data_IF_242401065245
#
_entry.id   IF_242401065245
#
_cell.length_a   1.000
_cell.length_b   1.000
_cell.length_c   1.000
_cell.angle_alpha   90.00
_cell.angle_beta   90.00
_cell.angle_gamma   90.00
#
_symmetry.space_group_name_H-M   'P 1'
#
loop_
_entity.id
_entity.type
_entity.pdbx_description
1 polymer ?
#
# COMPACT_ATOMS: atom_id res chain seq x y z
N UNK A 1 9.61 8.97 -47.85
CA UNK A 1 10.64 8.79 -46.71
C UNK A 1 10.03 8.16 -46.35
N UNK A 2 9.52 7.33 -45.99
CA UNK A 2 8.67 6.71 -44.64
C UNK A 2 9.06 5.14 -44.71
N UNK A 3 9.37 4.93 -43.80
CA UNK A 3 9.50 3.44 -43.22
C UNK A 3 10.00 3.39 -41.80
N UNK A 4 9.00 3.54 -41.18
CA UNK A 4 9.20 3.21 -39.58
C UNK A 4 8.83 1.34 -39.92
N UNK A 5 9.81 0.86 -39.22
CA UNK A 5 9.47 -0.10 -39.18
C UNK A 5 8.87 -1.25 -38.29
N UNK A 6 7.08 -0.82 -38.21
CA UNK A 6 6.51 -2.16 -37.62
C UNK A 6 6.83 -3.62 -37.64
N UNK A 7 8.15 -3.72 -36.63
CA UNK A 7 8.35 -5.07 -36.64
C UNK A 7 7.54 -5.97 -35.74
N UNK A 8 6.29 -6.33 -36.60
CA UNK A 8 5.53 -7.44 -36.18
C UNK A 8 6.06 -8.85 -35.98
N UNK A 9 5.84 -8.91 -34.66
CA UNK A 9 5.52 -10.10 -33.85
C UNK A 9 5.58 -11.52 -34.97
N UNK A 10 6.95 -12.27 -35.84
CA UNK A 10 7.13 -13.14 -36.26
C UNK A 10 6.14 -14.47 -35.99
N UNK A 11 5.58 -15.27 -36.88
CA UNK A 11 4.71 -16.44 -36.71
C UNK A 11 5.03 -17.38 -36.04
N UNK A 12 4.89 -17.00 -34.46
CA UNK A 12 4.66 -17.62 -33.43
C UNK A 12 5.21 -19.09 -33.25
N UNK A 13 6.49 -18.81 -32.74
CA UNK A 13 6.94 -20.50 -31.74
C UNK A 13 5.59 -20.04 -30.44
N UNK A 14 4.54 -21.29 -30.05
CA UNK A 14 3.69 -20.99 -28.99
C UNK A 14 3.60 -20.46 -27.98
N UNK A 15 3.29 -18.99 -28.37
CA UNK A 15 2.61 -17.72 -27.02
C UNK A 15 2.35 -19.03 -26.14
N UNK A 16 2.44 -18.39 -24.67
CA UNK A 16 1.67 -19.32 -23.40
C UNK A 16 0.71 -19.18 -24.03
N UNK A 17 -0.25 -20.09 -23.37
CA UNK A 17 -1.89 -19.82 -23.52
C UNK A 17 -2.45 -18.94 -22.66
N UNK A 18 -3.55 -18.74 -22.95
CA UNK A 18 -4.44 -17.08 -22.00
C UNK A 18 -4.70 -16.11 -22.82
N UNK A 19 -4.70 -15.07 -21.74
CA UNK A 19 -5.28 -13.57 -22.37
C UNK A 19 -4.48 -12.55 -20.93
N UNK A 20 -4.15 -10.94 -21.02
CA UNK A 20 -3.95 -10.48 -20.95
C UNK A 20 -5.40 -10.56 -19.12
N UNK A 21 -4.99 -10.35 -17.89
CA UNK A 21 -5.97 -10.22 -17.12
C UNK A 21 -6.67 -11.17 -16.36
N UNK A 22 -6.34 -12.58 -17.09
CA UNK A 22 -7.75 -13.39 -16.97
C UNK A 22 -6.90 -14.39 -15.54
N UNK A 23 -5.65 -13.82 -15.11
CA UNK A 23 -5.57 -14.52 -14.08
C UNK A 23 -4.23 -13.32 -13.56
N UNK A 24 -4.06 -13.42 -12.04
CA UNK A 24 -2.70 -12.45 -11.85
C UNK A 24 -2.41 -13.18 -10.66
N UNK A 25 -1.22 -13.45 -10.58
CA UNK A 25 -0.30 -13.88 -9.34
C UNK A 25 0.12 -12.87 -8.51
N UNK A 26 0.06 -13.28 -7.02
CA UNK A 26 0.46 -12.89 -5.91
C UNK A 26 1.36 -13.40 -5.44
N UNK A 27 2.65 -12.50 -5.20
CA UNK A 27 3.50 -13.51 -4.39
C UNK A 27 4.31 -12.32 -3.25
N UNK A 28 5.39 -12.84 -2.48
CA UNK A 28 6.18 -11.84 -1.82
C UNK A 28 7.47 -12.23 -1.48
N UNK A 29 8.51 -11.05 -1.49
CA UNK A 29 9.56 -11.48 -0.79
C UNK A 29 10.28 -10.69 0.11
N UNK A 30 10.64 -11.25 0.74
CA UNK A 30 11.95 -10.14 1.86
C UNK A 30 12.96 -9.88 1.50
N UNK A 31 13.09 -8.28 1.34
CA UNK A 31 14.37 -8.05 1.22
C UNK A 31 15.56 -7.92 2.40
N UNK A 32 16.55 -8.32 2.07
CA UNK A 32 17.63 -8.48 3.02
C UNK A 32 18.48 -7.12 2.98
N UNK A 33 18.08 -5.85 3.70
CA UNK A 33 18.12 -4.92 3.79
C UNK A 33 17.12 -4.38 5.12
N UNK A 34 17.89 -3.44 6.14
CA UNK A 34 17.74 -2.63 7.39
C UNK A 34 17.14 -1.39 6.63
N UNK A 35 15.72 -1.17 6.74
CA UNK A 35 15.15 0.37 6.48
C UNK A 35 15.47 1.42 7.64
N UNK A 36 15.41 2.66 7.27
CA UNK A 36 15.63 3.55 8.59
C UNK A 36 13.92 4.51 8.77
N UNK A 37 13.66 4.61 9.77
CA UNK A 37 13.09 5.73 9.81
C UNK A 37 13.03 7.12 8.85
N UNK A 38 12.01 7.62 8.50
CA UNK A 38 12.32 9.28 7.69
C UNK A 38 11.68 9.86 8.93
N UNK A 39 11.30 9.99 9.80
CA UNK A 39 11.35 10.86 11.34
C UNK A 39 13.09 10.88 11.61
N UNK A 40 13.31 9.57 11.94
CA UNK A 40 14.48 9.36 12.55
C UNK A 40 15.67 8.37 11.62
N UNK A 41 16.65 8.70 11.15
CA UNK A 41 17.74 8.02 10.43
C UNK A 41 17.98 7.04 11.46
N UNK A 42 18.68 7.29 12.50
CA UNK A 42 19.19 6.50 13.15
C UNK A 42 18.02 5.48 14.00
N UNK A 43 16.98 5.31 13.75
CA UNK A 43 16.12 4.42 14.40
C UNK A 43 15.71 3.69 12.87
N UNK A 44 16.18 2.07 13.04
CA UNK A 44 15.77 1.47 12.14
C UNK A 44 15.07 0.73 12.10
N UNK A 45 13.74 0.41 11.53
CA UNK A 45 12.26 0.04 11.11
C UNK A 45 12.25 -1.24 10.83
N UNK A 46 12.93 -1.77 10.17
CA UNK A 46 13.20 -3.48 10.43
C UNK A 46 13.47 -3.71 8.45
N UNK A 47 13.21 -4.86 7.83
CA UNK A 47 13.29 -5.10 6.77
C UNK A 47 11.60 -5.26 5.74
N UNK A 48 11.88 -4.57 4.67
CA UNK A 48 10.82 -4.41 3.84
C UNK A 48 10.11 -6.15 3.35
N UNK A 49 9.01 -6.36 2.84
CA UNK A 49 8.38 -7.45 2.36
C UNK A 49 7.89 -6.51 0.98
N UNK A 50 8.03 -6.87 0.12
CA UNK A 50 7.81 -6.60 -1.55
C UNK A 50 6.71 -7.62 -1.53
N UNK A 51 5.36 -7.14 -1.90
CA UNK A 51 4.55 -7.91 -2.67
C UNK A 51 4.32 -7.59 -3.49
N UNK A 52 4.49 -8.82 -4.90
CA UNK A 52 4.34 -7.96 -6.18
C UNK A 52 2.93 -9.05 -7.14
N UNK A 53 2.37 -8.66 -7.54
CA UNK A 53 1.02 -9.00 -8.62
C UNK A 53 1.93 -9.39 -9.58
N UNK A 54 1.47 -10.63 -10.69
CA UNK A 54 2.20 -10.31 -11.42
C UNK A 54 1.16 -11.20 -12.52
N UNK A 55 0.61 -10.61 -13.68
CA UNK A 55 -0.22 -11.30 -15.28
C UNK A 55 0.14 -12.28 -15.50
N UNK A 56 -0.30 -13.69 -15.30
CA UNK A 56 0.48 -15.00 -15.62
C UNK A 56 0.19 -15.35 -16.96
N UNK A 57 0.03 -14.55 -17.66
CA UNK A 57 0.01 -14.55 -19.28
C UNK A 57 1.24 -14.26 -19.95
N UNK A 58 1.48 -12.82 -19.79
CA UNK A 58 2.47 -11.71 -20.14
C UNK A 58 3.06 -11.74 -19.00
N UNK A 59 3.31 -12.01 -18.21
CA UNK A 59 4.30 -11.85 -17.28
C UNK A 59 4.58 -10.23 -16.68
N UNK A 60 3.61 -9.65 -17.02
CA UNK A 60 3.98 -8.60 -16.71
C UNK A 60 3.82 -8.16 -14.95
N UNK A 61 4.65 -7.44 -14.09
CA UNK A 61 3.92 -7.11 -12.89
C UNK A 61 3.07 -5.67 -12.93
N UNK A 62 1.75 -6.27 -12.58
CA UNK A 62 0.88 -5.16 -12.48
C UNK A 62 0.45 -4.65 -11.29
N UNK A 63 1.05 -4.54 -10.06
CA UNK A 63 1.03 -4.19 -8.98
C UNK A 63 1.72 -4.40 -8.16
N UNK A 64 2.27 -3.77 -7.12
CA UNK A 64 3.61 -3.94 -5.93
C UNK A 64 2.68 -3.16 -5.24
N UNK A 65 3.32 -3.84 -3.42
CA UNK A 65 3.29 -2.93 -2.03
C UNK A 65 4.56 -3.34 -1.03
N UNK A 66 4.65 -2.20 -0.75
CA UNK A 66 6.28 -2.65 -0.31
C UNK A 66 5.43 -2.18 1.78
N UNK A 67 5.43 -3.68 2.46
CA UNK A 67 5.27 -3.45 3.63
C UNK A 67 6.03 -3.96 4.81
N UNK A 68 6.11 -3.18 5.85
CA UNK A 68 7.00 -3.64 6.82
C UNK A 68 6.03 -4.60 7.51
N UNK A 69 6.88 -5.34 8.50
CA UNK A 69 6.66 -6.47 10.06
C UNK A 69 6.68 -7.84 9.00
N UNK A 70 5.66 -8.39 9.52
CA UNK A 70 5.31 -10.07 8.58
C UNK A 70 4.70 -9.86 7.20
N UNK A 71 4.77 -11.07 7.16
CA UNK A 71 3.93 -11.26 5.75
C UNK A 71 2.57 -11.66 5.77
N UNK A 72 1.70 -10.42 5.73
CA UNK A 72 0.26 -10.58 6.05
C UNK A 72 -0.62 -10.55 4.85
N UNK A 73 -2.04 -10.75 4.76
CA UNK A 73 -2.74 -11.23 3.81
C UNK A 73 -3.36 -9.40 3.96
N UNK A 74 -3.60 -8.25 4.44
CA UNK A 74 -4.02 -7.36 4.13
C UNK A 74 -3.09 -6.24 2.85
N UNK A 75 -1.92 -6.69 3.67
CA UNK A 75 -0.52 -5.80 2.57
C UNK A 75 -0.68 -6.62 1.10
N UNK A 76 -0.80 -7.82 0.95
CA UNK A 76 -1.38 -8.42 -0.48
C UNK A 76 -2.41 -7.89 -1.45
N UNK A 77 -2.92 -7.61 -0.38
CA UNK A 77 -4.45 -6.60 -1.23
C UNK A 77 -4.23 -5.67 -1.35
N UNK A 78 -3.17 -4.61 -0.91
CA UNK A 78 -2.93 -3.10 -1.34
C UNK A 78 -2.20 -3.02 -2.49
N UNK A 79 -1.00 -4.74 -2.52
CA UNK A 79 -0.42 -4.70 -3.98
C UNK A 79 -1.19 -5.25 -5.25
N UNK A 80 -2.57 -6.11 -4.78
CA UNK A 80 -3.86 -6.07 -6.05
C UNK A 80 -4.18 -4.77 -5.99
N UNK A 81 -4.57 -3.75 -4.71
CA UNK A 81 -5.42 -2.54 -5.33
C UNK A 81 -4.73 -2.02 -6.10
N UNK A 82 -3.25 -1.37 -5.83
CA UNK A 82 -2.06 -0.96 -6.65
C UNK A 82 -2.50 -1.53 -8.30
N UNK A 83 -2.79 -2.94 -8.64
CA UNK A 83 -3.05 -3.37 -9.81
C UNK A 83 -4.07 -2.02 -10.67
N UNK A 84 -5.13 -1.62 -10.40
CA UNK A 84 -5.91 -0.43 -10.32
C UNK A 84 -5.53 0.22 -9.96
N UNK A 85 -4.61 0.77 -9.44
CA UNK A 85 -3.97 2.36 -9.37
C UNK A 85 -3.57 2.82 -10.71
N UNK A 86 -3.24 4.11 -10.56
CA UNK A 86 -2.79 4.95 -11.62
C UNK A 86 -1.11 5.01 -11.39
N UNK A 87 -0.76 4.57 -12.35
CA UNK A 87 0.73 4.14 -12.05
C UNK A 87 1.52 5.34 -12.46
N UNK A 88 0.86 6.17 -13.37
CA UNK A 88 2.25 7.65 -12.92
C UNK A 88 2.10 8.64 -11.52
N UNK A 89 0.56 8.09 -11.24
CA UNK A 89 0.66 9.29 -9.44
C UNK A 89 1.54 8.24 -9.15
N UNK A 90 0.70 6.65 -8.53
CA UNK A 90 1.37 5.88 -7.61
C UNK A 90 2.99 6.17 -8.06
N UNK A 91 3.88 6.37 -8.69
CA UNK A 91 5.66 6.45 -8.63
C UNK A 91 5.76 7.47 -8.67
N UNK A 92 4.50 8.84 -9.18
CA UNK A 92 5.31 10.23 -8.98
C UNK A 92 5.57 10.16 -7.17
N UNK A 93 4.68 9.48 -6.52
CA UNK A 93 4.20 9.90 -5.06
C UNK A 93 6.12 9.27 -4.23
N UNK A 94 6.28 8.55 -5.24
CA UNK A 94 7.63 8.24 -5.11
C UNK A 94 8.98 8.61 -5.68
N UNK A 95 8.57 9.44 -6.18
CA UNK A 95 9.46 10.88 -6.70
C UNK A 95 10.26 9.83 -8.02
N UNK A 96 9.35 9.32 -8.92
CA UNK A 96 9.30 8.55 -10.27
C UNK A 96 8.69 9.03 -11.05
N UNK A 97 8.92 10.24 -12.17
CA UNK A 97 7.97 10.47 -12.94
C UNK A 97 8.04 9.13 -14.30
N UNK A 98 7.12 8.87 -14.75
CA UNK A 98 6.78 8.03 -16.11
C UNK A 98 5.53 8.66 -16.49
N UNK A 99 5.71 7.91 -17.61
CA UNK A 99 4.74 7.85 -19.05
C UNK A 99 4.26 6.74 -19.25
N UNK A 100 2.81 6.88 -19.48
CA UNK A 100 1.35 5.66 -18.93
C UNK A 100 2.06 4.58 -19.54
N UNK A 101 2.67 4.62 -20.83
CA UNK A 101 2.75 3.45 -21.66
C UNK A 101 3.68 2.30 -21.37
N UNK A 102 4.79 3.19 -20.40
CA UNK A 102 6.17 2.21 -19.37
C UNK A 102 5.24 1.09 -18.39
N UNK A 103 3.90 1.40 -17.69
CA UNK A 103 3.14 0.84 -16.83
C UNK A 103 1.70 0.77 -17.51
N UNK A 104 0.98 0.29 -18.13
CA UNK A 104 -0.15 1.22 -18.90
C UNK A 104 -1.88 0.18 -18.17
N UNK A 105 -1.19 -1.17 -17.21
CA UNK A 105 -2.43 -2.06 -16.55
C UNK A 105 -3.12 -0.58 -15.52
N UNK A 106 -4.20 -0.91 -15.53
CA UNK A 106 -4.67 -0.31 -14.55
C UNK A 106 -6.11 -0.79 -14.27
N UNK A 107 -5.63 -2.48 -13.77
CA UNK A 107 -7.31 -2.98 -14.05
C UNK A 107 -7.64 -4.65 -12.82
N UNK A 108 -7.72 -5.10 -12.38
CA UNK A 108 -8.32 -5.89 -11.84
C UNK A 108 -8.17 -7.76 -12.87
N UNK A 109 -7.82 -8.50 -11.96
CA UNK A 109 -8.14 -9.78 -12.96
C UNK A 109 -9.04 -10.51 -12.73
N UNK A 110 -9.61 -11.70 -13.91
CA UNK A 110 -10.92 -12.40 -13.18
C UNK A 110 -10.61 -13.40 -12.45
N UNK A 111 -9.02 -14.23 -12.15
CA UNK A 111 -8.74 -14.81 -11.12
C UNK A 111 -7.66 -14.57 -10.46
N UNK A 112 -6.97 -14.26 -8.84
CA UNK A 112 -6.57 -14.04 -8.00
C UNK A 112 -5.78 -15.35 -7.64
N UNK A 113 -4.18 -15.90 -8.53
CA UNK A 113 -3.66 -16.91 -8.14
C UNK A 113 -2.85 -16.35 -6.63
N UNK A 114 -2.87 -16.95 -5.44
CA UNK A 114 -1.97 -16.14 -4.35
C UNK A 114 -1.44 -17.40 -4.14
N UNK A 115 -0.08 -16.99 -3.73
CA UNK A 115 1.15 -17.58 -3.28
C UNK A 115 0.06 -18.27 -1.94
N UNK A 116 0.00 -19.37 -1.98
CA UNK A 116 -0.39 -20.09 -0.44
C UNK A 116 0.12 -19.79 0.96
N UNK A 117 1.51 -19.43 0.96
CA UNK A 117 2.22 -19.00 2.21
C UNK A 117 1.81 -17.73 2.61
N UNK A 118 0.87 -16.91 1.89
CA UNK A 118 0.21 -15.42 1.87
C UNK A 118 -0.99 -15.72 2.49
N UNK A 119 -1.73 -16.35 1.80
CA UNK A 119 -3.33 -17.29 2.77
C UNK A 119 -3.65 -17.23 4.06
N UNK A 120 -2.77 -17.31 4.99
CA UNK A 120 -2.67 -16.98 6.39
C UNK A 120 -3.60 -15.23 6.31
N UNK A 121 -5.03 -15.97 7.14
CA UNK A 121 -5.42 -14.75 7.79
C UNK A 121 -6.55 -14.48 6.49
N UNK A 122 -6.86 -14.91 5.64
CA UNK A 122 -7.63 -14.69 3.84
C UNK A 122 -9.43 -15.16 4.23
N UNK A 123 -9.99 -14.04 4.25
CA UNK A 123 -11.34 -14.05 4.16
C UNK A 123 -11.80 -13.81 2.75
N UNK A 124 -12.33 -15.03 2.14
CA UNK A 124 -12.86 -15.43 0.85
C UNK A 124 -13.78 -14.11 0.22
N UNK A 125 -14.24 -14.38 1.11
CA UNK A 125 -15.70 -13.15 0.77
C UNK A 125 -15.66 -12.09 0.64
N UNK A 126 -14.60 -11.05 0.94
CA UNK A 126 -14.53 -9.92 0.36
C UNK A 126 -14.13 -9.62 -1.24
N UNK A 127 -13.17 -10.58 -1.38
CA UNK A 127 -13.07 -10.08 -3.08
C UNK A 127 -14.22 -10.41 -4.11
N UNK A 128 -14.86 -11.65 -4.13
CA UNK A 128 -15.96 -12.15 -4.34
C UNK A 128 -16.72 -11.31 -4.35
N UNK A 129 -17.53 -10.98 -2.67
CA UNK A 129 -18.53 -10.00 -3.12
C UNK A 129 -18.23 -8.56 -4.01
N UNK A 130 -17.41 -7.70 -3.10
CA UNK A 130 -17.08 -6.42 -3.69
C UNK A 130 -16.75 -6.36 -5.52
N UNK A 131 -16.39 -7.67 -5.57
CA UNK A 131 -15.37 -7.00 -6.92
C UNK A 131 -15.51 -8.50 -8.26
N UNK A 132 -16.77 -9.54 -7.87
CA UNK A 132 -16.33 -10.35 -8.29
C UNK A 132 -14.95 -11.35 -8.66
N UNK A 133 -14.22 -11.25 -7.66
CA UNK A 133 -12.79 -11.51 -7.79
C UNK A 133 -12.58 -12.85 -7.25
N UNK A 134 -12.61 -13.88 -7.54
CA UNK A 134 -12.21 -15.48 -7.08
C UNK A 134 -10.43 -15.48 -7.00
N UNK A 135 -10.02 -15.96 -5.70
CA UNK A 135 -9.29 -16.52 -5.14
C UNK A 135 -8.66 -17.69 -4.79
N UNK A 136 -7.71 -18.22 -5.29
CA UNK A 136 -6.94 -19.20 -5.21
C UNK A 136 -5.84 -19.61 -5.12
N UNK A 137 -5.70 -20.59 -3.93
CA UNK A 137 -4.22 -20.44 -3.58
C UNK A 137 -3.18 -21.55 -4.56
N UNK A 138 -2.07 -20.85 -4.80
CA UNK A 138 -1.25 -21.75 -5.47
C UNK A 138 -0.06 -22.52 -4.70
N UNK A 139 0.74 -23.20 -4.71
CA UNK A 139 2.26 -23.34 -4.51
C UNK A 139 3.24 -22.99 -5.31
N UNK A 140 2.77 -22.04 -6.74
CA UNK A 140 4.27 -21.92 -7.96
C UNK A 140 3.32 -21.01 -8.46
N UNK A 141 4.32 -20.10 -9.41
CA UNK A 141 4.01 -19.28 -10.00
C UNK A 141 4.91 -18.38 -10.76
N UNK A 142 4.70 -17.11 -11.37
CA UNK A 142 5.28 -16.44 -12.32
C UNK A 142 6.82 -15.70 -10.95
N UNK A 143 8.03 -15.89 -11.45
CA UNK A 143 8.84 -15.21 -10.35
C UNK A 143 10.07 -14.76 -10.90
N UNK A 144 9.83 -14.17 -12.54
CA UNK A 144 11.10 -13.93 -13.44
C UNK A 144 11.51 -12.40 -13.08
N UNK A 145 10.25 -11.34 -12.18
CA UNK A 145 10.90 -10.36 -11.90
C UNK A 145 11.49 -10.61 -10.73
N UNK A 146 12.14 -11.66 -10.21
CA UNK A 146 12.74 -11.63 -8.53
C UNK A 146 14.37 -11.24 -9.60
N UNK A 147 14.61 -11.79 -10.52
CA UNK A 147 16.21 -11.82 -11.04
C UNK A 147 16.70 -10.16 -10.95
N UNK A 148 15.88 -9.34 -11.31
CA UNK A 148 15.91 -8.15 -11.31
C UNK A 148 16.28 -7.24 -10.28
N UNK A 149 15.11 -7.69 -9.04
CA UNK A 149 15.26 -7.38 -7.50
C UNK A 149 16.43 -7.74 -6.99
N UNK A 150 17.14 -9.06 -7.22
CA UNK A 150 18.06 -9.80 -6.81
C UNK A 150 19.77 -9.07 -6.85
N UNK A 151 19.61 -8.63 -8.23
CA UNK A 151 20.71 -8.22 -8.49
C UNK A 151 21.37 -6.76 -7.82
N UNK A 152 20.35 -6.38 -6.63
CA UNK A 152 19.86 -5.21 -5.76
C UNK A 152 20.27 -5.49 -4.17
N UNK A 153 19.06 -6.29 -3.72
CA UNK A 153 19.00 -7.05 -2.75
C UNK A 153 18.97 -8.31 -2.80
N UNK A 154 19.56 -9.37 -1.94
CA UNK A 154 19.36 -10.32 -1.42
C UNK A 154 17.99 -10.43 -0.96
N UNK A 155 17.37 -11.56 -2.13
CA UNK A 155 15.90 -11.82 -1.33
C UNK A 155 15.89 -12.95 -0.82
N UNK A 156 15.07 -13.20 0.56
CA UNK A 156 14.49 -14.41 1.66
C UNK A 156 13.03 -14.59 1.28
N UNK A 157 12.74 -15.73 2.18
CA UNK A 157 11.31 -16.25 1.97
C UNK A 157 10.91 -14.90 3.18
N UNK A 158 9.50 -15.04 2.62
CA UNK A 158 8.83 -13.57 3.41
C UNK A 158 8.88 -13.44 5.12
N UNK A 159 8.93 -14.77 5.53
CA UNK A 159 8.91 -14.72 7.50
C UNK A 159 10.19 -14.74 7.68
N UNK A 160 11.38 -14.95 5.98
CA UNK A 160 12.90 -15.41 6.66
C UNK A 160 13.38 -14.57 7.55
N UNK A 161 14.44 -14.12 8.45
CA UNK A 161 15.24 -13.51 8.95
C UNK A 161 16.66 -13.10 7.97
N UNK A 162 16.93 -11.79 7.71
CA UNK A 162 18.14 -11.48 6.92
C UNK A 162 19.35 -11.32 8.09
N UNK A 163 20.54 -11.57 7.24
CA UNK A 163 21.75 -11.02 8.00
C UNK A 163 21.90 -9.24 7.90
N UNK A 164 22.79 -9.59 8.35
CA UNK A 164 23.11 -7.51 8.43
C UNK A 164 23.96 -7.36 7.06
N UNK A 165 23.50 -6.12 6.45
CA UNK A 165 24.29 -6.03 4.98
C UNK A 165 24.27 -4.85 5.09
N UNK A 166 25.91 -4.57 3.84
CA UNK A 166 26.17 -3.18 4.05
C UNK A 166 25.46 -1.83 3.43
N UNK A 167 24.16 -2.24 2.92
CA UNK A 167 23.05 -1.03 2.88
C UNK A 167 22.13 -1.10 4.27
N UNK A 168 22.33 -1.65 5.07
CA UNK A 168 21.71 -1.25 6.26
C UNK A 168 21.79 -0.16 6.61
N UNK A 169 20.38 0.99 6.83
CA UNK A 169 20.39 2.13 7.81
C UNK A 169 20.65 3.38 6.19
N UNK A 170 21.09 2.89 4.88
CA UNK A 170 21.35 4.10 4.12
C UNK A 170 19.85 4.62 3.66
N UNK A 171 18.85 3.72 3.78
CA UNK A 171 17.88 3.79 2.61
C UNK A 171 16.58 4.07 3.70
N UNK A 172 15.69 4.82 3.44
CA UNK A 172 13.76 4.61 4.14
C UNK A 172 13.04 3.81 2.93
N UNK A 173 12.05 4.03 3.59
CA UNK A 173 10.57 3.37 3.08
C UNK A 173 10.13 3.89 1.42
N UNK A 174 10.34 5.28 1.47
CA UNK A 174 10.48 5.85 0.35
C UNK A 174 11.18 5.80 -1.28
N UNK A 175 12.49 5.86 -0.69
CA UNK A 175 13.46 5.63 -1.15
C UNK A 175 13.88 3.89 -1.71
N UNK A 176 13.50 2.97 -0.83
CA UNK A 176 13.35 1.42 -1.32
C UNK A 176 12.32 1.09 -2.03
N UNK A 177 10.98 2.12 -1.86
CA UNK A 177 10.12 1.63 -3.03
C UNK A 177 10.29 2.27 -4.54
N UNK A 178 10.79 3.20 -4.33
CA UNK A 178 11.60 3.85 -5.70
C UNK A 178 12.65 3.16 -6.69
N UNK A 179 12.95 2.29 -5.63
CA UNK A 179 14.08 1.39 -6.18
C UNK A 179 13.49 0.34 -7.03
N UNK A 180 12.42 -0.19 -6.51
CA UNK A 180 11.44 -1.49 -6.48
C UNK A 180 10.77 -0.91 -7.83
N UNK A 181 10.47 0.44 -7.53
CA UNK A 181 9.65 0.69 -9.02
C UNK A 181 10.66 0.85 -10.38
N UNK A 182 12.22 1.53 -10.37
CA UNK A 182 12.61 1.40 -11.17
C UNK A 182 12.85 -0.09 -11.62
N UNK A 183 13.54 -1.43 -10.82
CA UNK A 183 13.41 -2.99 -11.01
C UNK A 183 12.13 -2.68 -11.56
N UNK A 184 10.94 -2.75 -11.91
CA UNK A 184 9.69 -3.07 -12.01
C UNK A 184 9.90 -2.42 -13.45
N UNK A 185 10.23 -1.56 -13.40
CA UNK A 185 9.94 -0.40 -14.88
C UNK A 185 11.08 -1.44 -15.64
N UNK A 186 12.30 -1.46 -15.15
CA UNK A 186 13.52 -2.10 -16.10
C UNK A 186 13.27 -3.58 -16.39
N UNK A 187 12.29 -4.29 -15.66
CA UNK A 187 11.60 -5.81 -16.26
C UNK A 187 10.97 -5.47 -17.20
N UNK A 188 9.72 -4.64 -16.72
CA UNK A 188 8.42 -4.60 -18.22
C UNK A 188 8.59 -4.14 -19.06
N UNK A 189 9.69 -3.48 -19.28
CA UNK A 189 9.83 -2.81 -20.65
C UNK A 189 11.22 -3.00 -21.43
N UNK A 190 12.39 -3.88 -20.33
CA UNK A 190 13.71 -4.27 -21.11
C UNK A 190 13.74 -5.84 -20.67
N UNK A 191 13.12 -6.57 -20.00
CA UNK A 191 13.22 -7.84 -19.46
C UNK A 191 13.00 -9.06 -20.62
N UNK A 192 13.62 -9.69 -21.18
CA UNK A 192 13.43 -10.43 -22.70
C UNK A 192 12.35 -11.45 -21.98
N UNK A 193 11.83 -12.60 -22.30
CA UNK A 193 10.91 -13.60 -21.71
C UNK A 193 11.46 -14.70 -22.64
N UNK A 194 12.36 -15.57 -22.26
CA UNK A 194 12.66 -16.99 -23.11
C UNK A 194 11.80 -17.84 -23.82
N UNK A 195 10.57 -17.58 -23.29
CA UNK A 195 9.26 -18.86 -23.05
C UNK A 195 8.36 -17.78 -24.34
N UNK A 196 8.76 -16.57 -24.53
CA UNK A 196 8.02 -15.84 -25.30
C UNK A 196 8.96 -14.69 -26.46
N UNK A 197 9.73 -15.67 -27.43
CA UNK A 197 10.44 -14.98 -28.39
C UNK A 197 11.37 -14.44 -27.98
N UNK A 198 11.61 -14.00 -26.49
CA UNK A 198 12.55 -12.75 -26.24
C UNK A 198 11.72 -11.44 -26.10
N UNK A 199 10.15 -11.53 -26.56
CA UNK A 199 9.41 -10.08 -26.16
C UNK A 199 9.64 -9.52 -24.51
N UNK A 200 9.42 -8.48 -24.32
CA UNK A 200 9.28 -8.29 -22.91
C UNK A 200 7.81 -8.39 -22.10
N UNK A 201 7.76 -8.11 -21.07
CA UNK A 201 6.15 -8.61 -20.36
C UNK A 201 5.72 -7.16 -20.72
N UNK A 202 6.20 -6.46 -21.11
CA UNK A 202 5.44 -5.26 -21.57
C UNK A 202 4.65 -5.64 -23.20
N UNK A 203 5.43 -6.04 -24.11
CA UNK A 203 5.21 -6.15 -25.25
C UNK A 203 4.00 -7.21 -25.61
N UNK A 204 4.21 -8.77 -24.42
CA UNK A 204 3.04 -9.43 -24.41
C UNK A 204 2.01 -9.19 -23.76
N UNK A 205 1.92 -8.30 -23.14
CA UNK A 205 0.71 -7.70 -22.27
C UNK A 205 -0.01 -6.56 -23.33
N UNK A 206 0.74 -5.43 -24.45
CA UNK A 206 0.08 -4.70 -25.37
C UNK A 206 -0.32 -5.39 -26.49
N UNK A 207 0.46 -6.86 -26.95
CA UNK A 207 0.11 -7.47 -27.84
C UNK A 207 -1.48 -8.46 -27.85
N UNK A 208 -1.33 -9.15 -26.38
CA UNK A 208 -2.40 -9.66 -25.91
C UNK A 208 -3.79 -8.92 -25.77
N UNK A 209 -3.57 -8.03 -25.29
CA UNK A 209 -4.75 -7.02 -25.38
C UNK A 209 -5.78 -6.33 -26.45
N UNK A 210 -4.17 -6.60 -27.48
CA UNK A 210 -4.97 -5.70 -28.46
C UNK A 210 -5.58 -7.16 -29.66
N UNK A 211 -5.04 -8.61 -29.61
CA UNK A 211 -4.97 -9.74 -30.15
C UNK A 211 -6.06 -10.57 -29.51
N UNK A 212 -6.14 -10.82 -28.10
CA UNK A 212 -6.46 -11.90 -27.52
C UNK A 212 -8.07 -11.28 -26.92
N UNK A 213 -8.25 -9.78 -26.91
CA UNK A 213 -9.15 -9.14 -25.84
C UNK A 213 -8.99 -9.74 -24.24
N UNK A 214 -10.01 -9.14 -23.91
CA UNK A 214 -10.08 -9.45 -22.49
C UNK A 214 -10.95 -8.94 -21.45
N UNK A 215 -12.11 -9.30 -20.46
CA UNK A 215 -12.70 -9.03 -19.91
C UNK A 215 -12.35 -7.85 -18.71
N UNK A 216 -11.19 -6.81 -19.21
CA UNK A 216 -10.08 -6.15 -17.72
C UNK A 216 -11.11 -5.63 -16.99
N UNK A 217 -11.58 -5.60 -15.76
CA UNK A 217 -11.70 -5.61 -15.35
C UNK A 217 -11.96 -3.97 -14.13
N UNK A 218 -12.00 -2.56 -15.35
CA UNK A 218 -11.88 -1.52 -14.72
C UNK A 218 -12.92 -0.66 -13.48
N UNK A 219 -12.32 -1.06 -12.33
CA UNK A 219 -13.57 0.06 -11.21
C UNK A 219 -12.66 1.19 -11.08
N UNK A 220 -13.45 2.00 -10.88
CA UNK A 220 -12.87 3.54 -9.93
C UNK A 220 -12.13 3.21 -8.81
N UNK A 221 -10.79 3.98 -8.76
CA UNK A 221 -9.56 3.37 -8.49
C UNK A 221 -9.84 3.67 -7.07
N UNK A 222 -10.29 4.50 -6.04
CA UNK A 222 -10.69 5.17 -4.60
C UNK A 222 -11.77 3.83 -4.13
N UNK A 223 -12.74 3.08 -5.21
CA UNK A 223 -13.17 1.83 -4.35
C UNK A 223 -12.22 0.73 -4.44
N UNK A 224 -11.62 0.73 -5.10
CA UNK A 224 -10.75 -0.63 -5.30
C UNK A 224 -9.67 -0.28 -3.90
N UNK A 225 -9.30 0.55 -3.53
CA UNK A 225 -8.25 1.25 -3.04
C UNK A 225 -8.85 0.83 -1.36
N UNK A 226 -10.11 1.91 -1.03
CA UNK A 226 -10.57 1.70 -0.04
C UNK A 226 -11.72 0.43 0.58
N UNK A 227 -12.06 -0.45 -0.76
CA UNK A 227 -12.22 -1.70 -0.34
C UNK A 227 -11.28 -2.99 0.32
N UNK A 228 -10.02 -2.61 -0.46
CA UNK A 228 -8.82 -3.84 0.00
C UNK A 228 -7.92 -2.84 1.24
N UNK A 229 -7.74 -1.77 1.37
CA UNK A 229 -7.23 -1.40 2.83
C UNK A 229 -7.48 -2.02 4.10
N UNK A 230 -6.16 -2.22 4.80
CA UNK A 230 -6.40 -2.55 5.92
C UNK A 230 -7.80 -2.07 6.85
N UNK A 231 -8.86 -2.52 7.69
CA UNK A 231 -10.01 -1.82 8.41
C UNK A 231 -9.12 -1.80 10.08
N UNK A 232 -9.42 -0.65 11.24
CA UNK A 232 -9.08 -0.63 12.05
C UNK A 232 -10.48 0.09 12.39
N UNK A 233 -10.57 -0.34 14.04
CA UNK A 233 -11.30 0.63 15.43
C UNK A 233 -10.71 1.70 15.59
N UNK A 234 -11.41 3.15 15.06
CA UNK A 234 -10.38 4.50 15.83
C UNK A 234 -11.65 4.83 16.64
N UNK A 235 -10.99 5.64 17.40
CA UNK A 235 -11.54 6.29 18.46
C UNK A 235 -11.67 7.89 18.53
N UNK A 236 -13.17 8.64 18.49
CA UNK A 236 -13.86 9.76 18.02
C UNK A 236 -13.50 10.20 19.70
N UNK A 237 -12.82 11.12 19.80
CA UNK A 237 -12.36 11.63 20.66
C UNK A 237 -12.90 13.29 21.19
N UNK A 238 -12.94 14.27 22.10
CA UNK A 238 -13.08 15.76 21.81
C UNK A 238 -11.99 16.32 20.70
N UNK A 239 -10.67 15.76 20.35
CA UNK A 239 -9.40 16.07 19.85
C UNK A 239 -8.93 15.64 18.53
N UNK A 240 -10.00 14.81 18.21
CA UNK A 240 -10.35 14.17 16.86
C UNK A 240 -10.19 12.81 16.80
N UNK A 241 -10.25 12.40 15.89
CA UNK A 241 -10.80 10.60 15.06
C UNK A 241 -9.20 9.85 15.72
N UNK A 242 -9.11 8.88 16.31
CA UNK A 242 -7.71 8.76 17.22
C UNK A 242 -7.49 7.19 16.58
N UNK A 243 -6.61 7.14 15.69
CA UNK A 243 -5.76 5.84 15.33
C UNK A 243 -4.28 5.68 15.09
N UNK A 244 -4.00 5.03 15.77
CA UNK A 244 -2.68 4.61 15.95
C UNK A 244 -1.21 5.92 16.50
N UNK A 245 -1.93 6.53 17.45
CA UNK A 245 -1.35 7.25 18.48
C UNK A 245 -1.44 8.71 17.24
N UNK A 246 -2.16 8.98 16.51
CA UNK A 246 -2.59 10.17 15.22
C UNK A 246 -3.71 10.59 15.81
N UNK A 247 -4.43 11.62 15.57
CA UNK A 247 -5.67 12.27 15.29
C UNK A 247 -5.85 13.07 13.58
N UNK A 248 -7.33 12.38 13.64
CA UNK A 248 -7.94 12.91 12.24
C UNK A 248 -8.75 13.77 12.16
N UNK A 249 -9.60 14.09 11.30
CA UNK A 249 -10.38 15.07 11.02
C UNK A 249 -11.10 15.06 9.69
N UNK A 250 -12.23 15.18 9.44
CA UNK A 250 -12.56 15.04 7.98
C UNK A 250 -13.95 16.25 8.21
N UNK A 251 -14.77 16.43 6.98
CA UNK A 251 -15.79 17.15 6.54
C UNK A 251 -16.87 16.72 7.45
N UNK A 252 -17.25 15.38 7.37
CA UNK A 252 -18.46 14.81 8.25
C UNK A 252 -18.48 15.12 9.71
N UNK A 253 -17.47 15.12 10.16
CA UNK A 253 -16.90 14.87 11.67
C UNK A 253 -17.33 15.92 11.71
N UNK A 254 -16.82 17.28 11.21
CA UNK A 254 -17.14 18.45 11.38
C UNK A 254 -18.61 19.09 11.20
N UNK A 255 -18.98 18.58 10.43
CA UNK A 255 -20.50 19.18 9.78
C UNK A 255 -21.23 18.41 11.09
N UNK A 256 -21.39 17.25 11.25
CA UNK A 256 -22.10 16.52 11.87
C UNK A 256 -21.67 16.54 13.66
N UNK A 257 -20.55 17.66 14.39
CA UNK A 257 -20.06 17.88 15.51
C UNK A 257 -19.75 17.31 16.24
N UNK A 258 -18.96 16.23 15.68
CA UNK A 258 -18.81 15.07 16.52
C UNK A 258 -17.84 15.30 17.49
N UNK A 259 -16.68 15.98 17.08
CA UNK A 259 -15.75 16.34 18.37
C UNK A 259 -16.53 17.44 19.48
N UNK A 260 -17.33 17.97 19.38
CA UNK A 260 -17.90 18.42 20.74
C UNK A 260 -19.04 17.68 20.81
N UNK A 261 -19.65 16.61 20.67
CA UNK A 261 -20.51 15.73 21.14
C UNK A 261 -19.32 14.52 21.97
N UNK A 262 -18.31 14.30 21.38
CA UNK A 262 -17.42 13.94 22.31
C UNK A 262 -16.86 14.45 23.45
N UNK A 263 -16.96 15.30 23.60
CA UNK A 263 -16.67 15.96 24.41
C UNK A 263 -17.42 16.44 25.67
N UNK A 264 -18.83 16.44 25.20
CA UNK A 264 -19.88 16.47 25.76
C UNK A 264 -20.61 15.01 27.02
N UNK A 265 -20.65 14.40 26.02
CA UNK A 265 -21.26 12.73 25.55
C UNK A 265 -20.25 11.37 26.28
N UNK A 266 -19.15 11.64 25.86
CA UNK A 266 -17.29 10.87 26.03
C UNK A 266 -17.69 10.01 24.39
N UNK A 267 -16.21 9.90 24.24
CA UNK A 267 -15.76 8.81 23.06
C UNK A 267 -16.77 7.61 22.71
N UNK A 268 -16.99 7.09 21.55
CA UNK A 268 -17.40 6.31 20.77
C UNK A 268 -16.17 5.41 19.73
N UNK A 269 -16.63 4.48 19.24
CA UNK A 269 -15.95 3.56 18.22
C UNK A 269 -16.35 3.86 16.73
N UNK A 270 -15.05 4.08 15.87
CA UNK A 270 -15.56 3.93 14.71
C UNK A 270 -14.84 3.07 13.77
N UNK A 271 -15.45 2.58 12.16
CA UNK A 271 -14.31 1.63 11.53
C UNK A 271 -13.50 2.74 10.69
N UNK A 272 -12.39 2.38 9.94
CA UNK A 272 -11.30 3.67 9.54
C UNK A 272 -10.77 2.27 8.39
N UNK A 273 -10.93 2.60 7.33
CA UNK A 273 -9.70 2.18 6.51
C UNK A 273 -8.20 2.81 5.94
N UNK A 274 -7.20 2.69 6.21
CA UNK A 274 -5.91 2.68 6.32
C UNK A 274 -4.72 2.14 5.42
N UNK A 275 -3.32 2.68 4.88
CA UNK A 275 -2.93 2.42 4.22
C UNK A 275 -1.80 2.54 5.42
N UNK A 276 -1.07 1.53 5.60
CA UNK A 276 -0.13 1.29 7.03
C UNK A 276 1.43 1.59 6.51
N UNK A 277 1.79 1.70 5.23
CA UNK A 277 3.02 2.79 4.51
C UNK A 277 3.21 4.27 4.71
N UNK A 278 2.25 4.91 4.85
CA UNK A 278 1.35 6.09 4.81
C UNK A 278 0.18 6.64 5.62
N UNK A 279 0.16 7.12 6.66
CA UNK A 279 -0.75 7.35 7.44
C UNK A 279 -1.43 8.64 7.42
N UNK A 280 -0.64 9.22 6.41
CA UNK A 280 -1.40 10.66 6.19
C UNK A 280 -2.87 10.67 6.03
N UNK A 281 -4.17 9.69 5.34
CA UNK A 281 -5.07 10.13 5.06
C UNK A 281 -5.54 8.71 5.79
N UNK A 282 -6.73 8.50 6.39
CA UNK A 282 -7.26 7.49 6.32
C UNK A 282 -8.98 7.80 5.95
N UNK A 283 -9.66 6.61 5.86
CA UNK A 283 -10.98 6.39 5.29
C UNK A 283 -11.85 5.82 5.97
N UNK A 284 -12.72 6.74 6.75
CA UNK A 284 -14.27 6.84 7.37
C UNK A 284 -15.04 5.56 6.67
N UNK A 285 -15.34 4.46 6.99
CA UNK A 285 -16.54 3.73 6.69
C UNK A 285 -17.74 4.03 7.14
N UNK A 286 -18.81 4.13 6.30
CA UNK A 286 -19.89 3.91 6.25
C UNK A 286 -21.16 3.34 6.63
N UNK A 287 -20.97 2.86 7.79
CA UNK A 287 -22.08 1.57 8.28
C UNK A 287 -23.33 0.89 7.46
N UNK A 288 -23.66 2.51 7.24
CA UNK A 288 -25.34 2.60 6.40
C UNK A 288 -25.15 3.26 4.91
N UNK A 289 -23.76 3.14 4.20
CA UNK A 289 -23.26 3.18 3.30
C UNK A 289 -21.96 2.64 2.65
N UNK A 290 -22.14 1.25 2.64
CA UNK A 290 -21.09 0.65 2.55
C UNK A 290 -19.78 0.58 1.33
N UNK A 291 -20.14 1.73 1.02
CA UNK A 291 -19.18 2.42 -0.62
C UNK A 291 -18.84 3.39 -0.47
N UNK A 292 -19.37 4.54 0.93
CA UNK A 292 -18.86 5.63 1.03
C UNK A 292 -17.92 5.45 1.31
N UNK A 293 -16.75 6.03 1.05
CA UNK A 293 -15.95 6.63 1.83
C UNK A 293 -15.33 8.29 1.84
N UNK A 294 -15.25 8.40 3.45
CA UNK A 294 -14.63 9.91 3.85
C UNK A 294 -13.58 9.63 4.16
N UNK A 295 -12.52 10.74 3.64
CA UNK A 295 -11.13 11.10 3.53
C UNK A 295 -11.00 11.85 4.72
N UNK A 296 -10.21 10.82 6.07
CA UNK A 296 -9.97 11.85 7.09
C UNK A 296 -8.61 12.10 6.66
N UNK A 297 -8.04 13.61 7.19
CA UNK A 297 -6.51 13.89 7.36
C UNK A 297 -5.92 14.02 8.66
N UNK A 298 -5.00 13.80 8.55
CA UNK A 298 -4.10 14.26 10.00
C UNK A 298 -4.68 15.71 10.56
N UNK A 299 -4.93 15.43 11.76
CA UNK A 299 -5.46 17.05 12.20
C UNK A 299 -4.15 17.67 12.91
N UNK A 300 -3.72 19.10 13.09
CA UNK A 300 -2.97 19.64 13.16
C UNK A 300 -1.71 19.17 14.33
N UNK A 301 -2.13 18.27 15.47
CA UNK A 301 -1.67 17.91 16.71
C UNK A 301 -1.17 16.73 16.28
N UNK A 302 -1.24 16.41 15.39
CA UNK A 302 -0.58 15.35 14.81
C UNK A 302 0.12 15.31 13.25
N UNK A 303 0.59 16.21 13.14
CA UNK A 303 1.21 17.27 11.55
C UNK A 303 3.07 16.29 11.60
N UNK A 304 3.32 15.98 13.00
CA UNK A 304 4.86 15.57 13.11
C UNK A 304 4.79 13.90 12.58
N UNK A 305 3.81 13.59 12.37
CA UNK A 305 3.22 12.14 11.60
C UNK A 305 3.52 12.34 9.87
N UNK A 306 2.90 13.70 9.27
CA UNK A 306 3.12 13.44 7.78
C UNK A 306 4.13 12.79 7.39
N UNK A 307 3.73 12.04 6.11
CA UNK A 307 4.28 11.15 5.52
C UNK A 307 5.39 9.27 6.10
N UNK A 308 4.63 9.44 7.31
CA UNK A 308 4.75 8.21 8.07
C UNK A 308 4.26 7.30 7.96
N UNK A 309 4.45 5.58 8.19
CA UNK A 309 4.27 4.50 7.93
C UNK A 309 3.73 4.17 9.64
N UNK A 310 2.83 3.71 9.57
CA UNK A 310 2.47 2.72 11.07
C UNK A 310 3.54 2.56 12.25
N UNK A 311 4.32 1.95 11.57
CA UNK A 311 5.54 1.56 12.05
C UNK A 311 6.85 2.37 12.39
N UNK A 312 7.01 3.22 11.55
CA UNK A 312 7.69 4.46 12.03
C UNK A 312 6.66 4.97 13.42
N UNK A 313 5.63 5.68 13.01
CA UNK A 313 4.77 6.40 14.17
C UNK A 313 5.20 5.52 15.16
N UNK A 314 4.68 4.29 15.72
CA UNK A 314 5.15 3.23 16.69
C UNK A 314 6.18 3.43 17.09
N UNK A 315 7.65 3.89 16.87
CA UNK A 315 8.72 3.83 17.07
C UNK A 315 9.42 5.79 17.73
N UNK A 316 8.48 6.43 17.20
CA UNK A 316 8.38 8.14 17.73
C UNK A 316 7.84 7.48 19.31
N UNK A 317 9.01 8.65 19.90
CA UNK A 317 8.42 8.70 21.44
C UNK A 317 6.89 9.23 21.74
N UNK A 318 6.34 8.67 22.38
CA UNK A 318 4.85 9.12 22.74
C UNK A 318 5.54 10.39 23.84
N UNK A 319 4.41 11.05 23.50
CA UNK A 319 4.07 12.54 23.48
C UNK A 319 3.52 12.04 24.86
N UNK A 320 4.28 12.44 26.42
CA UNK A 320 3.95 11.92 27.61
C UNK A 320 2.88 12.94 27.85
N UNK A 321 1.15 12.58 27.70
CA UNK A 321 0.91 13.41 28.20
C UNK A 321 0.75 14.00 29.70
N UNK A 322 0.68 15.75 29.32
CA UNK A 322 0.81 16.49 30.07
C UNK A 322 0.56 16.22 31.43
N UNK A 323 1.42 15.83 32.12
CA UNK A 323 0.64 15.70 33.73
C UNK A 323 -0.81 17.18 34.13
N UNK A 324 -1.30 17.03 34.55
CA UNK A 324 -2.50 17.61 34.93
C UNK A 324 -1.61 18.51 35.47
N UNK A 325 -1.29 19.73 35.10
CA UNK A 325 -0.45 21.12 35.61
C UNK A 325 -1.07 21.20 37.13
N UNK A 326 0.15 20.93 37.76
CA UNK A 326 0.19 21.00 39.48
C UNK A 326 -0.82 22.29 39.72
N UNK A 327 -1.79 22.01 40.18
CA UNK A 327 -2.85 23.17 40.55
C UNK A 327 -1.78 24.30 41.45
N UNK A 328 -1.70 25.44 40.86
CA UNK A 328 -1.43 26.47 41.19
C UNK A 328 -1.90 26.97 42.71
N UNK A 329 -0.85 26.56 44.05
CA UNK A 329 -1.81 26.75 45.37
C UNK A 329 -2.03 28.13 45.05
N UNK A 330 -3.07 28.88 44.96
CA UNK A 330 -3.14 30.18 45.18
C UNK A 330 -2.99 30.36 46.81
N UNK A 331 -1.60 30.74 47.07
CA UNK A 331 -1.88 31.57 48.95
C UNK A 331 -2.06 33.10 48.29
N UNK A 332 -3.79 33.11 48.25
CA UNK A 332 -4.10 34.21 49.01
C UNK A 332 -4.64 34.29 50.13
N UNK A 333 -3.03 34.92 51.08
CA UNK A 333 -3.38 34.90 52.48
C UNK A 333 -4.83 35.77 52.66
N UNK A 334 -5.46 35.34 53.48
CA UNK A 334 -6.41 35.61 54.74
C UNK A 334 -6.32 36.99 55.18
N UNK A 335 -6.65 38.45 54.49
CA UNK A 335 -6.78 39.63 55.54
C UNK A 335 -8.18 39.31 56.16
N UNK A 336 -7.44 39.42 57.17
CA UNK A 336 -8.25 38.95 58.32
C UNK A 336 -9.28 41.00 58.47
N UNK A 337 -10.52 41.03 58.71
CA UNK A 337 -11.37 42.15 58.77
C UNK A 337 -11.21 42.46 60.05
N UNK A 338 -10.48 44.15 60.16
CA UNK A 338 -10.94 44.86 61.46
C UNK A 338 -11.96 45.66 61.37
N UNK A 339 -13.07 45.55 62.07
CA UNK A 339 -13.83 46.34 62.37
C UNK A 339 -13.37 47.63 62.54
N UNK A 340 -13.47 49.08 62.48
CA UNK A 340 -13.54 50.20 62.95
C UNK A 340 -14.63 51.24 62.20
#
# INVERSE_FOLDING_TARGET
>A
TDQAVSAGLSPLAALPPGRPGAGFYLDAVRAEVQLVSRADRLQAIGQPLVYVVTDTFSRMVCGVYIGMGEAQWPHAMLALANCGADKQRYSQQHGRRIEAEQWPCRHLPEILLANAALTLGWNGDTLLNNFNLRCVAVEEGPSDWRAVLEKRFRLLAPNAQGAPCRLDGVMDLDQFTRIVIDCILYYNNRQALAAADGATPRRLWDWGVENRGGGLKIYPEHLIRCSLMPVAQATVTADGIALYDSWYSCARAINERWFERARLRGSWQVKVAYDPSNMDTVYLLDAAAPMQFHACHLADNSLAHLHLSTTEIAHLPRAQTALPAAALRSTTQSYASFVG
#
